data_IF_799850871266
#
_entry.id   IF_799850871266
#
_cell.length_a   1.000
_cell.length_b   1.000
_cell.length_c   1.000
_cell.angle_alpha   90.00
_cell.angle_beta   90.00
_cell.angle_gamma   90.00
#
_symmetry.space_group_name_H-M   'P 1'
#
loop_
_entity.id
_entity.type
_entity.pdbx_description
1 polymer ?
#
# COMPACT_ATOMS: atom_id res chain seq x y z
N UNK A 1 -38.73 -11.10 -22.87
CA UNK A 1 -38.02 -11.64 -21.94
C UNK A 1 -36.97 -12.36 -23.02
N UNK A 2 -35.24 -11.63 -23.08
CA UNK A 2 -34.75 -11.22 -21.72
C UNK A 2 -33.61 -10.36 -22.83
N UNK A 3 -33.46 -9.10 -21.97
CA UNK A 3 -32.69 -8.05 -22.87
C UNK A 3 -30.98 -8.29 -23.10
N UNK A 4 -30.69 -7.71 -24.27
CA UNK A 4 -29.24 -7.53 -24.56
C UNK A 4 -29.07 -6.08 -24.53
N UNK A 5 -28.98 -5.58 -23.70
CA UNK A 5 -28.19 -3.98 -22.92
C UNK A 5 -27.83 -4.12 -21.73
N UNK A 6 -26.18 -4.79 -22.33
CA UNK A 6 -25.08 -5.04 -20.84
C UNK A 6 -24.52 -3.48 -21.35
N UNK A 7 -25.17 -2.68 -19.90
CA UNK A 7 -24.29 -1.48 -20.63
C UNK A 7 -22.91 -1.76 -20.04
N UNK A 8 -21.90 -2.00 -20.55
CA UNK A 8 -20.41 -2.23 -20.55
C UNK A 8 -20.24 -0.49 -19.82
N UNK A 9 -20.09 -0.65 -18.64
CA UNK A 9 -19.59 0.49 -17.66
C UNK A 9 -18.21 0.32 -18.07
N UNK A 10 -17.87 0.69 -19.08
CA UNK A 10 -15.83 1.08 -19.72
C UNK A 10 -16.07 2.02 -19.45
N UNK A 11 -16.07 2.56 -17.93
CA UNK A 11 -15.08 3.96 -17.42
C UNK A 11 -13.48 3.87 -17.74
N UNK A 12 -12.97 3.83 -19.27
CA UNK A 12 -11.78 3.58 -19.43
C UNK A 12 -11.59 4.86 -19.89
N UNK A 13 -11.68 5.96 -19.18
CA UNK A 13 -10.33 6.72 -18.93
C UNK A 13 -9.15 6.83 -18.50
N UNK A 14 -8.22 6.28 -18.75
CA UNK A 14 -6.72 6.23 -18.67
C UNK A 14 -6.61 6.34 -16.99
N UNK A 15 -7.01 5.39 -16.12
CA UNK A 15 -6.20 4.67 -15.00
C UNK A 15 -4.95 4.19 -15.65
N UNK A 16 -3.81 4.87 -15.20
CA UNK A 16 -2.25 3.77 -15.62
C UNK A 16 -3.09 2.51 -14.32
N UNK A 17 -2.84 1.11 -15.31
CA UNK A 17 -2.85 0.20 -14.36
C UNK A 17 -1.13 0.56 -14.17
N UNK A 18 -0.62 1.05 -13.55
CA UNK A 18 0.38 1.30 -12.69
C UNK A 18 -0.07 0.33 -11.82
N UNK A 19 0.80 -1.11 -11.96
CA UNK A 19 0.60 -2.45 -11.52
C UNK A 19 0.34 -1.79 -9.88
N UNK A 20 -0.89 -2.63 -9.68
CA UNK A 20 -1.69 -2.30 -8.00
C UNK A 20 -0.80 -3.61 -6.95
N UNK A 21 0.38 -3.99 -7.86
CA UNK A 21 0.93 -5.43 -7.35
C UNK A 21 2.51 -5.19 -6.94
N UNK A 22 2.54 -3.57 -6.26
CA UNK A 22 3.91 -3.12 -5.76
C UNK A 22 4.00 -2.66 -4.70
N UNK A 23 2.61 -2.23 -4.00
CA UNK A 23 2.87 -1.22 -2.62
C UNK A 23 1.69 -1.93 -1.87
N UNK A 24 2.19 -2.07 -0.91
CA UNK A 24 1.49 -3.07 0.05
C UNK A 24 0.47 -2.22 0.97
N UNK A 25 -0.31 -3.07 1.22
CA UNK A 25 -1.83 -2.42 1.76
C UNK A 25 -1.31 -2.05 3.29
N UNK A 26 -0.65 -2.67 4.14
CA UNK A 26 -0.43 -2.35 5.45
C UNK A 26 0.00 -0.84 5.03
N UNK A 27 1.10 -0.16 4.09
CA UNK A 27 0.99 1.35 4.15
C UNK A 27 0.11 2.31 3.19
N UNK A 28 -0.94 2.36 3.69
CA UNK A 28 -1.36 2.77 2.35
C UNK A 28 -1.32 4.87 2.26
N UNK A 29 -0.54 4.88 3.18
CA UNK A 29 0.13 6.39 2.94
C UNK A 29 1.07 6.77 1.79
N UNK A 30 2.13 5.70 1.70
CA UNK A 30 3.41 5.49 1.28
C UNK A 30 3.47 3.79 0.70
N UNK A 31 3.85 4.29 -0.94
CA UNK A 31 4.46 2.93 -1.70
C UNK A 31 5.15 2.10 -0.78
N UNK A 32 5.20 1.09 -0.24
CA UNK A 32 6.68 0.12 0.31
C UNK A 32 6.15 -1.56 -0.23
N UNK A 33 6.80 -1.80 -1.30
CA UNK A 33 6.72 -3.02 -1.71
C UNK A 33 5.88 -4.41 -0.67
N UNK A 34 6.09 -5.52 -0.61
CA UNK A 34 5.51 -6.35 0.10
C UNK A 34 6.83 -7.31 0.23
N UNK A 35 7.28 -7.66 1.21
CA UNK A 35 8.95 -8.75 1.20
C UNK A 35 8.59 -10.01 0.37
N UNK A 36 9.81 -10.36 0.03
CA UNK A 36 10.91 -10.20 -0.16
C UNK A 36 11.14 -9.08 -1.24
N UNK A 37 12.40 -7.97 -0.85
CA UNK A 37 13.23 -8.12 0.37
C UNK A 37 12.24 -7.59 1.01
N UNK A 38 12.73 -7.71 2.49
CA UNK A 38 12.74 -6.81 3.58
C UNK A 38 13.38 -5.63 3.76
N UNK A 39 12.30 -4.81 3.90
CA UNK A 39 12.93 -3.07 4.18
C UNK A 39 13.13 -2.94 5.53
N UNK A 40 14.41 -1.94 5.98
CA UNK A 40 14.36 -1.42 7.23
C UNK A 40 13.89 0.01 7.01
N UNK A 41 13.81 1.06 8.19
CA UNK A 41 13.47 2.07 8.01
C UNK A 41 15.09 3.34 7.73
N UNK A 42 15.49 2.41 7.84
CA UNK A 42 17.13 2.84 6.91
C UNK A 42 17.34 3.01 5.42
N UNK A 43 16.52 2.26 5.14
CA UNK A 43 17.03 1.76 3.94
C UNK A 43 15.41 2.66 2.97
N UNK A 44 14.52 3.37 3.33
CA UNK A 44 13.24 4.07 2.92
C UNK A 44 13.43 5.49 3.88
N UNK A 45 13.23 6.70 3.17
CA UNK A 45 13.39 7.84 2.96
C UNK A 45 12.29 8.23 4.09
N UNK A 46 10.97 7.25 3.79
CA UNK A 46 9.66 7.81 4.66
C UNK A 46 9.83 7.72 6.18
N UNK A 47 9.00 8.57 6.96
CA UNK A 47 9.03 8.90 8.37
C UNK A 47 7.69 9.25 9.15
N UNK A 48 7.04 8.52 9.83
CA UNK A 48 6.09 8.71 10.63
C UNK A 48 4.69 8.54 9.68
N UNK A 49 4.67 7.75 8.87
CA UNK A 49 3.85 7.36 8.14
C UNK A 49 2.89 6.22 8.83
N UNK A 50 1.56 6.05 8.46
CA UNK A 50 0.40 5.10 9.19
C UNK A 50 0.93 3.61 8.16
N UNK A 51 0.93 2.83 9.45
CA UNK A 51 0.99 1.32 9.46
C UNK A 51 -0.76 0.65 10.06
N UNK A 52 -0.90 -0.12 8.67
CA UNK A 52 -1.84 -0.89 8.86
C UNK A 52 -1.51 -2.56 9.53
N UNK A 53 -2.38 -2.91 10.41
CA UNK A 53 -1.90 -4.22 11.06
C UNK A 53 -2.95 -5.61 9.73
N UNK A 54 -1.94 -6.64 9.34
CA UNK A 54 -0.41 -6.76 9.74
C UNK A 54 0.60 -5.97 9.35
N UNK A 55 1.56 -5.52 9.75
CA UNK A 55 3.06 -4.70 9.53
C UNK A 55 3.75 -5.94 8.59
N UNK A 56 4.29 -6.63 7.59
CA UNK A 56 4.97 -7.12 7.02
C UNK A 56 6.61 -7.07 7.25
N UNK A 57 6.96 -5.56 7.25
CA UNK A 57 8.36 -5.15 6.98
C UNK A 57 9.02 -4.70 8.58
N UNK A 58 7.74 -4.87 9.67
CA UNK A 58 7.89 -4.47 11.04
C UNK A 58 8.03 -2.90 11.31
N UNK A 59 7.80 -2.16 10.47
CA UNK A 59 8.04 -0.38 10.23
C UNK A 59 7.55 0.33 11.98
N UNK A 60 6.49 -0.73 12.65
CA UNK A 60 5.85 -0.20 13.71
C UNK A 60 6.11 -1.06 14.45
N UNK A 61 7.15 -1.26 15.50
CA UNK A 61 7.27 -2.14 16.48
C UNK A 61 6.57 -2.02 17.87
N UNK A 62 6.21 -0.85 18.07
CA UNK A 62 5.59 -0.93 19.25
C UNK A 62 3.71 -0.72 19.37
N UNK A 63 3.80 -0.83 18.29
CA UNK A 63 2.03 -0.96 17.42
C UNK A 63 1.17 -0.15 17.96
N UNK A 64 1.43 1.18 17.74
CA UNK A 64 0.62 2.42 17.75
C UNK A 64 0.30 2.84 16.64
N UNK A 65 0.73 2.12 15.34
CA UNK A 65 0.10 2.38 13.70
C UNK A 65 0.83 3.44 13.52
N UNK A 66 2.12 4.05 14.11
CA UNK A 66 2.96 5.07 13.38
C UNK A 66 4.49 4.08 12.38
N UNK A 67 4.86 4.01 11.84
CA UNK A 67 6.38 3.33 11.36
C UNK A 67 6.88 4.50 10.91
N UNK A 68 8.35 3.77 11.33
CA UNK A 68 9.68 4.58 11.75
C UNK A 68 9.23 5.67 11.85
N UNK A 69 8.91 6.38 13.12
CA UNK A 69 8.85 7.32 13.72
C UNK A 69 10.43 7.95 13.91
N UNK A 70 10.61 9.26 13.60
CA UNK A 70 11.62 9.82 13.89
C UNK A 70 12.23 10.21 15.72
N UNK A 71 11.74 9.69 16.30
CA UNK A 71 12.03 9.41 17.82
C UNK A 71 12.56 8.37 18.37
N UNK A 72 12.31 6.98 17.67
CA UNK A 72 13.09 6.08 17.72
C UNK A 72 13.69 5.34 16.74
#
# INVERSE_FOLDING_TARGET
>A
MVGLAIAIVQCALLTPSWSASSCDAAYPDVCIPSPPPDLDCKEITFRNFRVLSPDPHRFDRDKDGIGCESRR
#
